data_IF_326409745289
#
_entry.id   IF_326409745289
#
_cell.length_a   1.000
_cell.length_b   1.000
_cell.length_c   1.000
_cell.angle_alpha   90.00
_cell.angle_beta   90.00
_cell.angle_gamma   90.00
#
_symmetry.space_group_name_H-M   'P 1'
#
loop_
_entity.id
_entity.type
_entity.pdbx_description
1 polymer ?
#
# COMPACT_ATOMS: atom_id res chain seq x y z
N UNK A 1 -20.59 10.98 -11.55
CA UNK A 1 -20.85 10.08 -13.12
C UNK A 1 -19.52 10.45 -14.16
N UNK A 2 -19.44 11.64 -14.74
CA UNK A 2 -18.94 12.06 -15.85
C UNK A 2 -17.07 11.37 -15.15
N UNK A 3 -16.32 12.07 -14.45
CA UNK A 3 -15.39 11.42 -13.74
C UNK A 3 -14.98 10.37 -14.10
N UNK A 4 -15.78 9.47 -13.73
CA UNK A 4 -15.24 8.15 -13.65
C UNK A 4 -15.11 7.50 -15.19
N UNK A 5 -16.16 8.12 -16.11
CA UNK A 5 -16.50 7.65 -17.45
C UNK A 5 -14.76 8.74 -17.72
N UNK A 6 -14.29 9.65 -17.98
CA UNK A 6 -13.30 10.32 -18.57
C UNK A 6 -11.87 9.33 -17.57
N UNK A 7 -11.70 8.96 -16.48
CA UNK A 7 -10.97 8.02 -15.82
C UNK A 7 -11.08 6.48 -16.59
N UNK A 8 -12.28 5.97 -16.95
CA UNK A 8 -12.34 4.89 -17.89
C UNK A 8 -11.67 4.92 -19.42
N UNK A 9 -12.14 6.17 -19.84
CA UNK A 9 -11.38 6.67 -21.64
C UNK A 9 -9.78 6.81 -21.07
N UNK A 10 -9.55 7.42 -20.30
CA UNK A 10 -7.73 7.49 -19.91
C UNK A 10 -7.46 6.21 -19.45
N UNK A 11 -8.16 5.07 -18.83
CA UNK A 11 -7.20 3.74 -18.60
C UNK A 11 -7.41 2.97 -19.55
N UNK A 12 -8.27 3.10 -20.15
CA UNK A 12 -8.13 2.10 -21.63
C UNK A 12 -7.06 3.10 -22.95
N UNK A 13 -7.35 4.08 -22.59
CA UNK A 13 -5.83 4.59 -23.74
C UNK A 13 -4.87 4.79 -23.38
N UNK A 14 -4.30 5.49 -21.88
CA UNK A 14 -3.01 5.13 -21.41
C UNK A 14 -2.18 4.13 -20.38
N UNK A 15 -3.52 3.91 -19.62
CA UNK A 15 -2.83 2.80 -18.04
C UNK A 15 -2.37 1.09 -19.16
N UNK A 16 -4.23 0.72 -19.86
CA UNK A 16 -4.12 -0.12 -19.80
C UNK A 16 -3.15 -1.04 -21.03
N UNK A 17 -2.53 0.05 -22.38
CA UNK A 17 -1.16 -0.12 -23.20
C UNK A 17 -0.30 -0.22 -22.62
N UNK A 18 -0.20 0.29 -21.26
CA UNK A 18 1.66 0.08 -21.00
C UNK A 18 1.37 -0.94 -19.73
N UNK A 19 -0.17 -1.58 -19.16
CA UNK A 19 0.01 -2.42 -18.63
C UNK A 19 0.16 -3.95 -19.62
N UNK A 20 -0.10 -4.03 -20.84
CA UNK A 20 -0.32 -5.05 -21.61
C UNK A 20 1.09 -5.30 -21.92
N UNK A 21 2.16 -4.01 -21.90
CA UNK A 21 3.73 -4.34 -22.71
C UNK A 21 4.17 -4.87 -21.14
N UNK A 22 3.85 -4.74 -20.44
CA UNK A 22 4.49 -5.08 -19.07
C UNK A 22 4.46 -6.19 -18.72
N UNK A 23 3.24 -6.52 -19.16
CA UNK A 23 2.40 -8.16 -19.13
C UNK A 23 3.20 -9.07 -19.84
N UNK A 24 3.31 -8.57 -21.17
CA UNK A 24 3.98 -9.23 -22.41
C UNK A 24 5.78 -9.49 -22.14
N UNK A 25 5.92 -8.46 -21.25
CA UNK A 25 7.58 -8.53 -20.92
C UNK A 25 7.33 -9.78 -19.31
N UNK A 26 6.92 -9.31 -19.10
CA UNK A 26 6.68 -10.41 -17.63
C UNK A 26 6.24 -12.15 -18.48
N UNK A 27 5.99 -12.00 -19.05
CA UNK A 27 5.14 -13.52 -19.50
C UNK A 27 6.68 -13.88 -20.34
N UNK A 28 7.44 -13.07 -21.05
CA UNK A 28 8.92 -13.45 -21.86
C UNK A 28 9.57 -14.21 -20.35
N UNK A 29 9.47 -12.86 -20.05
CA UNK A 29 11.01 -13.43 -18.95
C UNK A 29 10.68 -14.51 -18.19
N UNK A 30 9.23 -14.64 -17.70
CA UNK A 30 8.43 -16.17 -17.21
C UNK A 30 9.11 -17.35 -18.22
N UNK A 31 8.50 -17.01 -19.60
CA UNK A 31 8.65 -18.12 -20.51
C UNK A 31 10.28 -18.07 -20.54
N UNK A 32 11.31 -17.13 -20.48
CA UNK A 32 12.33 -17.60 -20.93
C UNK A 32 13.21 -18.32 -19.35
N UNK A 33 12.42 -17.99 -18.04
CA UNK A 33 12.95 -18.96 -16.80
C UNK A 33 12.79 -20.34 -17.17
N UNK A 34 11.80 -20.58 -17.64
CA UNK A 34 10.80 -22.08 -17.63
C UNK A 34 11.39 -22.78 -19.07
N UNK A 35 12.11 -22.05 -19.88
CA UNK A 35 12.98 -22.50 -20.69
C UNK A 35 14.40 -22.87 -20.34
N UNK A 36 14.63 -21.86 -19.60
CA UNK A 36 15.79 -22.11 -18.94
C UNK A 36 16.20 -23.20 -17.83
N UNK A 37 14.61 -23.39 -17.25
CA UNK A 37 15.09 -24.35 -16.14
C UNK A 37 14.65 -25.83 -16.92
N UNK A 38 13.75 -26.17 -18.10
CA UNK A 38 13.94 -27.49 -18.60
C UNK A 38 15.15 -27.59 -19.57
N UNK A 39 16.17 -26.50 -19.67
CA UNK A 39 17.61 -27.02 -20.13
C UNK A 39 18.23 -27.27 -18.69
N UNK A 40 17.94 -27.01 -18.22
CA UNK A 40 19.08 -26.90 -16.51
C UNK A 40 18.39 -29.04 -16.91
N UNK A 41 17.50 -29.39 -16.63
CA UNK A 41 16.85 -30.44 -16.51
C UNK A 41 17.73 -31.45 -17.38
N UNK A 42 17.48 -30.79 -18.67
CA UNK A 42 17.98 -31.87 -19.72
C UNK A 42 19.42 -32.09 -19.36
N UNK A 43 20.10 -31.19 -19.10
CA UNK A 43 21.70 -31.17 -18.46
C UNK A 43 21.81 -32.35 -17.55
N UNK A 44 21.08 -32.23 -16.72
CA UNK A 44 20.87 -33.00 -15.35
C UNK A 44 20.45 -34.58 -16.35
N UNK A 45 19.49 -34.72 -17.01
CA UNK A 45 19.55 -36.14 -17.57
C UNK A 45 20.36 -36.99 -18.51
N UNK A 46 20.95 -35.41 -19.26
CA UNK A 46 22.31 -36.10 -19.92
C UNK A 46 23.49 -36.51 -19.04
N UNK A 47 23.78 -35.94 -17.68
CA UNK A 47 24.95 -35.71 -17.00
C UNK A 47 24.91 -37.45 -16.29
N UNK A 48 23.74 -37.94 -16.40
CA UNK A 48 22.91 -39.32 -15.92
C UNK A 48 23.72 -40.78 -16.88
N UNK A 49 23.52 -40.39 -18.21
CA UNK A 49 23.98 -41.03 -18.78
C UNK A 49 25.19 -40.70 -19.34
N UNK A 50 26.02 -40.01 -19.82
CA UNK A 50 27.13 -39.79 -20.17
C UNK A 50 28.64 -40.05 -18.45
N UNK A 51 28.29 -40.22 -17.69
CA UNK A 51 28.98 -40.30 -16.80
C UNK A 51 30.45 -38.78 -16.53
N UNK A 52 29.81 -37.83 -17.26
CA UNK A 52 31.13 -36.79 -17.38
C UNK A 52 30.96 -35.84 -16.68
N UNK A 53 31.55 -36.11 -15.30
CA UNK A 53 31.47 -34.96 -13.92
C UNK A 53 31.97 -33.44 -14.42
N UNK A 54 32.79 -33.60 -15.04
CA UNK A 54 33.85 -32.26 -15.28
C UNK A 54 32.83 -31.45 -16.14
N UNK A 55 32.52 -32.08 -16.88
CA UNK A 55 31.50 -30.79 -18.60
C UNK A 55 30.14 -30.89 -17.39
N UNK A 56 29.29 -31.83 -16.68
CA UNK A 56 28.28 -31.36 -16.22
C UNK A 56 28.38 -30.20 -15.29
N UNK A 57 29.78 -30.38 -14.17
CA UNK A 57 29.71 -29.55 -13.13
C UNK A 57 29.60 -27.62 -14.03
N UNK A 58 30.69 -27.65 -15.32
CA UNK A 58 31.22 -26.63 -15.87
C UNK A 58 29.39 -25.99 -16.42
N UNK A 59 28.92 -27.30 -17.34
CA UNK A 59 27.35 -26.30 -17.50
C UNK A 59 25.94 -26.42 -16.75
N UNK A 60 26.43 -26.90 -15.42
CA UNK A 60 25.75 -25.98 -14.19
C UNK A 60 25.76 -25.04 -13.39
N UNK A 61 26.94 -24.78 -13.60
CA UNK A 61 27.54 -23.17 -13.25
C UNK A 61 27.13 -22.05 -14.36
N UNK A 62 27.35 -22.40 -15.74
CA UNK A 62 26.98 -21.38 -16.71
C UNK A 62 25.57 -21.43 -16.26
N UNK A 63 24.80 -22.09 -16.27
CA UNK A 63 23.01 -22.11 -16.15
C UNK A 63 22.64 -21.46 -15.13
N UNK A 64 23.57 -21.70 -14.07
CA UNK A 64 23.23 -21.23 -12.59
C UNK A 64 23.33 -19.69 -12.65
N UNK A 65 24.26 -19.18 -13.46
CA UNK A 65 24.62 -17.92 -13.70
C UNK A 65 23.97 -17.60 -14.40
N UNK A 66 23.27 -17.91 -15.57
CA UNK A 66 22.14 -17.47 -16.44
C UNK A 66 20.54 -16.90 -15.99
N UNK A 67 20.55 -18.16 -14.72
CA UNK A 67 19.28 -18.20 -13.98
C UNK A 67 19.01 -17.22 -12.78
N UNK A 68 20.33 -16.81 -12.26
CA UNK A 68 20.52 -15.53 -11.05
C UNK A 68 20.11 -14.23 -11.80
N UNK A 69 21.10 -14.04 -12.97
CA UNK A 69 20.89 -12.85 -13.75
C UNK A 69 19.01 -12.98 -14.24
N UNK A 70 18.62 -13.60 -14.76
CA UNK A 70 16.77 -13.76 -15.07
C UNK A 70 16.29 -13.27 -13.55
N UNK A 71 16.69 -13.71 -12.43
CA UNK A 71 15.95 -13.48 -10.90
C UNK A 71 16.09 -12.12 -10.54
N UNK A 72 17.85 -11.80 -10.75
CA UNK A 72 17.82 -10.22 -10.87
C UNK A 72 17.13 -9.24 -11.58
N UNK A 73 16.67 -9.73 -12.96
CA UNK A 73 15.85 -8.43 -14.11
C UNK A 73 14.46 -8.72 -13.85
N UNK A 74 14.00 -9.88 -13.46
CA UNK A 74 12.17 -10.55 -12.57
C UNK A 74 12.29 -9.25 -11.24
N UNK A 75 13.17 -9.59 -10.19
CA UNK A 75 13.88 -8.03 -9.06
C UNK A 75 13.64 -6.51 -9.84
N UNK A 76 14.34 -6.40 -10.28
CA UNK A 76 14.29 -5.16 -10.90
C UNK A 76 12.84 -4.79 -11.58
N UNK A 77 12.28 -5.78 -12.48
CA UNK A 77 11.16 -5.03 -13.45
C UNK A 77 9.53 -4.94 -12.27
N UNK A 78 9.82 -5.75 -11.18
CA UNK A 78 8.86 -5.91 -9.83
C UNK A 78 9.15 -4.51 -9.15
N UNK A 79 10.17 -4.10 -8.82
CA UNK A 79 10.75 -2.88 -8.04
C UNK A 79 10.11 -1.59 -8.73
N UNK A 80 10.19 -1.42 -10.25
CA UNK A 80 10.16 -0.26 -10.90
C UNK A 80 9.01 -0.18 -11.33
N UNK A 81 7.60 -1.30 -11.79
CA UNK A 81 6.06 -1.71 -11.84
C UNK A 81 5.77 -0.65 -11.04
N UNK A 82 5.86 -1.14 -9.87
CA UNK A 82 4.51 -0.50 -9.14
C UNK A 82 5.12 1.47 -9.29
N UNK A 83 6.14 1.78 -8.70
CA UNK A 83 6.37 3.41 -8.88
C UNK A 83 5.27 3.89 -10.48
N UNK A 84 5.84 3.56 -12.19
CA UNK A 84 5.31 3.43 -13.09
C UNK A 84 3.68 3.79 -12.70
N UNK A 85 3.29 2.57 -12.57
CA UNK A 85 1.68 2.82 -12.82
C UNK A 85 1.47 3.48 -11.86
N UNK A 86 1.81 3.71 -10.58
CA UNK A 86 0.80 5.09 -9.46
C UNK A 86 1.32 6.05 -9.72
N UNK A 87 2.41 6.17 -10.87
CA UNK A 87 2.81 7.69 -11.32
C UNK A 87 1.78 8.05 -12.23
N UNK A 88 1.56 7.18 -13.39
CA UNK A 88 0.52 7.26 -14.36
C UNK A 88 -1.19 7.15 -14.10
N UNK A 89 -0.66 6.61 -12.63
CA UNK A 89 -2.89 7.12 -12.35
C UNK A 89 -2.30 8.59 -11.47
N UNK A 90 -1.45 9.25 -10.60
CA UNK A 90 -1.43 10.73 -9.99
C UNK A 90 -0.98 11.78 -11.35
N UNK A 91 -0.44 11.46 -12.80
CA UNK A 91 -0.72 11.88 -13.25
C UNK A 91 -2.21 12.68 -14.11
N UNK A 92 -2.93 11.82 -14.03
CA UNK A 92 -4.75 11.40 -14.47
C UNK A 92 -5.17 12.49 -13.53
N UNK A 93 -4.76 12.14 -12.42
CA UNK A 93 -5.65 12.85 -10.91
C UNK A 93 -4.73 14.61 -10.55
N UNK A 94 -3.54 14.72 -10.75
CA UNK A 94 -3.00 16.22 -11.28
C UNK A 94 -3.98 16.64 -12.31
N UNK A 95 -3.93 16.53 -13.56
CA UNK A 95 -4.88 16.96 -14.43
C UNK A 95 -6.02 17.44 -13.79
N UNK A 96 -6.39 16.72 -12.59
CA UNK A 96 -8.08 17.25 -11.93
C UNK A 96 -8.10 18.84 -11.63
N UNK A 97 -9.33 19.59 -12.49
CA UNK A 97 -9.14 21.35 -11.58
C UNK A 97 -9.42 21.08 -10.64
N UNK A 98 -9.48 20.08 -9.37
CA UNK A 98 -9.58 20.52 -8.19
C UNK A 98 -7.84 19.55 -7.50
N UNK A 99 -7.10 19.32 -8.28
CA UNK A 99 -6.19 18.59 -7.63
C UNK A 99 -4.58 19.16 -8.09
N UNK A 100 -3.39 20.01 -7.60
CA UNK A 100 -2.17 20.27 -7.46
C UNK A 100 -1.35 19.49 -7.42
N UNK A 101 -0.13 19.33 -8.03
CA UNK A 101 0.78 18.59 -8.27
C UNK A 101 1.18 17.82 -6.88
N UNK A 102 0.84 16.40 -7.29
CA UNK A 102 0.77 15.16 -6.33
C UNK A 102 2.56 14.65 -6.54
N UNK A 103 2.77 14.63 -5.26
CA UNK A 103 4.42 13.84 -4.90
C UNK A 103 4.52 12.65 -4.57
N UNK A 104 4.65 11.45 -5.20
CA UNK A 104 4.97 10.18 -4.86
C UNK A 104 6.12 10.07 -4.46
N UNK A 105 6.40 8.77 -3.32
CA UNK A 105 7.66 8.22 -2.94
C UNK A 105 7.46 6.96 -2.59
N UNK A 106 7.76 5.97 -3.67
CA UNK A 106 7.56 4.63 -3.25
C UNK A 106 7.93 3.78 -1.92
N UNK A 107 9.28 4.42 -1.41
CA UNK A 107 9.90 3.62 -0.26
C UNK A 107 9.76 4.58 1.29
N UNK A 108 8.82 5.69 0.82
CA UNK A 108 8.10 6.38 2.35
C UNK A 108 6.92 6.40 1.98
N UNK A 109 7.03 6.44 3.86
CA UNK A 109 5.70 6.82 4.73
C UNK A 109 5.44 7.51 5.76
N UNK A 110 4.18 8.24 6.05
CA UNK A 110 3.50 8.92 6.82
C UNK A 110 4.84 8.70 7.95
N UNK A 111 5.13 9.80 9.20
CA UNK A 111 6.13 9.66 10.14
C UNK A 111 4.94 8.63 11.31
N UNK A 112 5.68 8.03 11.74
CA UNK A 112 5.31 7.35 13.40
C UNK A 112 4.30 8.51 14.23
N UNK A 113 4.48 9.21 14.43
CA UNK A 113 4.33 10.62 15.25
C UNK A 113 3.51 11.00 14.82
N UNK A 114 2.58 11.17 13.36
CA UNK A 114 1.46 11.69 12.87
C UNK A 114 0.76 10.83 13.28
N UNK A 115 0.88 9.17 12.73
CA UNK A 115 -0.35 8.30 13.34
C UNK A 115 -0.18 8.01 14.39
N UNK A 116 0.66 8.42 15.66
CA UNK A 116 0.05 8.12 17.20
C UNK A 116 -0.82 9.69 17.58
N UNK A 117 -0.02 10.82 17.22
CA UNK A 117 -0.93 11.97 17.26
C UNK A 117 -2.23 11.82 17.11
N UNK A 118 -2.63 10.92 15.54
CA UNK A 118 -4.11 10.97 15.48
C UNK A 118 -4.87 10.55 16.25
N UNK A 119 -4.63 9.82 17.74
CA UNK A 119 -5.20 9.19 18.81
C UNK A 119 -6.27 8.11 18.34
N UNK A 120 -6.32 8.06 16.55
CA UNK A 120 -7.29 7.21 16.38
C UNK A 120 -7.10 5.33 17.03
N UNK A 121 -5.88 4.78 17.26
CA UNK A 121 -5.19 3.83 17.66
C UNK A 121 -4.47 3.95 18.54
N UNK A 122 -5.44 3.40 19.96
CA UNK A 122 -4.30 3.58 21.28
C UNK A 122 -3.16 2.23 20.88
N UNK A 123 -2.61 2.32 20.15
CA UNK A 123 -0.94 1.54 20.17
C UNK A 123 0.17 1.96 20.93
N UNK A 124 0.88 2.00 21.17
CA UNK A 124 2.69 2.04 20.92
C UNK A 124 3.41 1.59 19.38
N UNK A 125 2.28 1.23 18.66
CA UNK A 125 2.39 0.83 17.73
C UNK A 125 4.52 0.22 17.41
N UNK A 126 4.41 -0.49 18.21
CA UNK A 126 6.27 -1.27 17.94
C UNK A 126 6.46 -1.52 16.77
N UNK A 127 5.54 -2.24 15.60
CA UNK A 127 6.03 -2.41 14.16
C UNK A 127 5.53 -1.69 13.26
N UNK A 128 5.95 -0.78 13.06
CA UNK A 128 5.08 0.45 12.03
C UNK A 128 6.11 0.33 10.79
N UNK A 129 5.06 0.25 9.82
CA UNK A 129 6.10 -0.63 8.33
C UNK A 129 5.15 0.34 7.07
N UNK A 130 5.34 1.25 6.99
CA UNK A 130 4.88 1.68 5.91
C UNK A 130 5.25 2.05 4.07
N UNK A 131 4.60 2.04 3.24
CA UNK A 131 5.10 2.30 2.04
C UNK A 131 3.76 3.24 1.18
N UNK A 132 4.03 3.41 -0.15
CA UNK A 132 3.88 4.22 -0.72
C UNK A 132 3.33 5.55 -0.41
N UNK A 133 4.09 6.76 -0.30
CA UNK A 133 3.51 8.02 0.23
C UNK A 133 3.15 8.96 -1.01
N UNK A 134 2.25 9.28 -0.72
CA UNK A 134 1.57 10.29 -1.82
C UNK A 134 1.07 11.73 -1.07
N UNK A 135 1.78 12.41 -1.29
CA UNK A 135 1.36 14.14 -1.04
C UNK A 135 1.21 14.63 -1.99
N UNK A 136 -0.24 16.42 -1.39
CA UNK A 136 0.39 17.16 -2.73
C UNK A 136 -1.28 18.38 -2.19
N UNK A 137 -2.10 18.77 -3.32
CA UNK A 137 -3.21 19.42 -2.40
C UNK A 137 -4.14 19.20 -3.16
N UNK A 138 -5.64 19.41 -2.70
CA UNK A 138 -6.64 19.37 -3.01
C UNK A 138 -7.44 20.59 -2.68
N UNK A 139 -7.64 21.42 -3.98
CA UNK A 139 -8.14 22.77 -3.71
C UNK A 139 -7.25 23.57 -2.90
N UNK A 140 -7.27 23.88 -1.78
CA UNK A 140 -6.52 24.31 -0.46
C UNK A 140 -5.81 23.68 0.27
N UNK A 141 -6.38 22.39 0.81
CA UNK A 141 -6.08 21.75 1.86
C UNK A 141 -4.64 20.83 1.30
N UNK A 142 -4.01 20.76 1.99
CA UNK A 142 -2.46 19.71 1.81
C UNK A 142 -3.29 18.71 2.57
N UNK A 143 -2.94 17.50 1.62
CA UNK A 143 -2.74 15.93 2.38
C UNK A 143 -1.82 15.19 2.17
N UNK A 144 -1.37 14.18 2.96
CA UNK A 144 -0.71 12.94 2.99
C UNK A 144 -1.20 11.55 3.13
N UNK A 145 -1.01 11.17 2.46
CA UNK A 145 -0.97 9.64 2.72
C UNK A 145 -0.18 8.58 2.30
N UNK A 146 -0.50 7.61 2.87
CA UNK A 146 0.66 6.23 2.64
C UNK A 146 -0.37 4.90 2.89
N UNK A 147 0.20 3.67 2.50
CA UNK A 147 -0.35 2.50 2.73
C UNK A 147 0.58 2.02 4.25
N UNK A 148 0.28 1.86 5.54
CA UNK A 148 0.57 1.30 7.01
C UNK A 148 0.20 0.38 7.07
N UNK A 149 0.61 -1.03 7.81
CA UNK A 149 1.16 -1.80 8.53
C UNK A 149 1.28 -1.86 9.53
N UNK A 150 0.81 -1.73 10.76
CA UNK A 150 0.98 -1.21 11.61
C UNK A 150 0.74 -2.46 12.96
N UNK A 151 1.69 -3.00 13.77
CA UNK A 151 1.33 -4.03 14.89
C UNK A 151 1.86 -3.58 16.28
N UNK A 152 1.61 -4.32 16.95
CA UNK A 152 1.62 -4.40 18.48
C UNK A 152 1.69 -5.40 18.74
N UNK A 153 2.73 -5.89 20.26
CA UNK A 153 2.82 -6.73 20.52
C UNK A 153 1.95 -7.01 22.38
N UNK A 154 1.54 -8.50 22.22
CA UNK A 154 0.21 -8.21 23.25
C UNK A 154 1.30 -8.51 24.47
N UNK A 155 0.58 -8.23 25.03
CA UNK A 155 1.53 -7.54 26.48
C UNK A 155 1.30 -9.39 27.16
N UNK A 156 0.10 -10.18 26.71
CA UNK A 156 -0.48 -11.12 27.50
C UNK A 156 -0.41 -12.54 26.88
N UNK A 157 0.13 -12.67 25.32
CA UNK A 157 0.43 -13.57 24.41
C UNK A 157 1.39 -13.87 23.90
N UNK A 158 2.40 -12.87 23.86
CA UNK A 158 3.65 -12.76 23.51
C UNK A 158 3.74 -13.14 21.95
N UNK A 159 2.55 -12.53 20.75
CA UNK A 159 2.04 -12.29 19.61
C UNK A 159 1.97 -10.87 19.10
N UNK A 160 2.32 -10.70 17.92
CA UNK A 160 2.15 -9.71 17.11
C UNK A 160 0.78 -10.03 16.75
N UNK A 161 -0.38 -8.85 16.80
CA UNK A 161 -1.95 -8.20 16.62
C UNK A 161 -1.22 -6.99 15.89
N UNK A 162 -2.26 -7.26 14.81
CA UNK A 162 -2.64 -6.36 13.47
C UNK A 162 -3.25 -5.12 14.38
N UNK A 163 -3.62 -3.67 14.76
CA UNK A 163 -3.82 -2.43 15.08
C UNK A 163 -4.40 -1.52 14.03
N UNK A 164 -3.26 -1.32 12.58
CA UNK A 164 -4.27 -1.07 11.70
C UNK A 164 -3.45 -1.72 10.86
N UNK A 165 -4.26 -2.47 9.52
CA UNK A 165 -3.48 -2.74 7.68
C UNK A 165 -4.54 -1.72 6.72
N UNK A 166 -4.31 -0.85 5.68
CA UNK A 166 -4.51 -0.05 5.01
C UNK A 166 -4.07 1.07 4.67
N UNK A 167 -4.91 2.06 4.03
CA UNK A 167 -4.21 3.29 3.49
C UNK A 167 -5.06 4.34 4.88
N UNK A 168 -3.62 5.13 5.10
CA UNK A 168 -3.81 6.08 6.29
C UNK A 168 -3.44 7.46 5.49
N UNK A 169 -4.83 9.03 5.44
CA UNK A 169 -4.89 9.63 5.36
C UNK A 169 -4.83 10.90 6.23
N UNK A 170 -3.87 11.55 5.72
CA UNK A 170 -4.06 13.05 7.03
C UNK A 170 -4.13 14.06 6.25
N UNK A 171 -4.50 14.93 6.66
CA UNK A 171 -4.80 16.30 5.86
C UNK A 171 -4.30 17.39 7.32
N UNK A 172 -4.08 18.73 6.71
CA UNK A 172 -3.99 19.89 7.73
C UNK A 172 -5.35 21.02 7.20
N UNK A 173 -6.03 21.11 8.73
CA UNK A 173 -6.60 21.86 7.78
C UNK A 173 -6.09 23.16 8.30
N UNK A 174 -6.50 24.58 7.07
CA UNK A 174 -5.63 25.93 7.53
C UNK A 174 -6.34 26.71 8.75
N UNK A 175 -7.28 26.68 9.66
CA UNK A 175 -7.82 27.01 11.01
C UNK A 175 -7.25 26.15 11.66
N UNK A 176 -7.07 26.70 13.01
CA UNK A 176 -6.89 25.52 14.36
C UNK A 176 -7.75 25.60 14.62
N UNK A 177 -8.49 24.55 15.05
CA UNK A 177 -9.29 24.47 15.73
C UNK A 177 -9.52 23.96 17.21
N UNK A 178 -9.88 23.94 18.13
CA UNK A 178 -9.45 23.86 19.36
C UNK A 178 -10.49 22.48 19.90
N UNK A 179 -9.66 21.54 20.50
CA UNK A 179 -10.51 20.33 20.68
C UNK A 179 -10.06 19.23 19.74
N UNK A 180 -10.56 18.09 19.82
CA UNK A 180 -10.45 17.04 19.43
C UNK A 180 -12.21 16.60 18.80
N UNK A 181 -11.77 16.14 17.30
CA UNK A 181 -13.48 15.42 17.39
C UNK A 181 -12.84 14.09 16.84
N UNK A 182 -13.75 12.87 17.38
CA UNK A 182 -13.32 11.70 16.42
C UNK A 182 -14.82 10.93 16.18
N UNK A 183 -14.66 11.05 14.60
CA UNK A 183 -15.70 10.26 13.93
C UNK A 183 -15.70 8.80 13.63
N UNK A 184 -16.52 7.70 13.99
CA UNK A 184 -16.05 6.76 13.78
C UNK A 184 -17.21 6.00 13.31
N UNK A 185 -17.22 4.89 12.11
CA UNK A 185 -18.50 4.45 11.66
C UNK A 185 -18.96 3.33 12.58
N UNK A 186 -20.26 3.58 12.56
CA UNK A 186 -20.93 2.49 13.77
C UNK A 186 -20.92 1.38 13.11
N UNK A 187 -21.29 1.04 12.20
CA UNK A 187 -21.25 -0.63 11.81
C UNK A 187 -19.48 -1.13 12.05
N UNK A 188 -18.65 -0.32 12.46
CA UNK A 188 -17.70 -0.95 12.75
C UNK A 188 -17.08 -1.24 14.25
N UNK A 189 -18.48 -0.31 15.28
CA UNK A 189 -18.20 -0.49 16.53
C UNK A 189 -17.55 -1.33 16.96
N UNK A 190 -18.03 -2.52 16.89
CA UNK A 190 -17.02 -3.89 17.93
C UNK A 190 -15.85 -3.94 17.60
N UNK A 191 -15.71 -3.48 16.52
CA UNK A 191 -13.59 -3.45 16.64
C UNK A 191 -13.56 -2.72 16.73
N UNK A 192 -13.80 -1.37 16.58
CA UNK A 192 -13.50 -0.05 17.76
C UNK A 192 -13.56 0.08 18.94
N UNK A 193 -14.19 -1.03 19.74
CA UNK A 193 -14.29 -1.04 21.37
C UNK A 193 -13.27 -0.46 22.20
N UNK A 194 -11.60 -0.77 21.27
CA UNK A 194 -10.79 -0.53 22.29
C UNK A 194 -10.17 1.00 21.92
N UNK A 195 -10.29 1.33 20.88
CA UNK A 195 -10.30 2.59 20.56
C UNK A 195 -11.70 3.81 21.26
N UNK A 196 -12.42 3.46 21.30
CA UNK A 196 -13.89 4.48 22.09
C UNK A 196 -13.31 4.38 23.44
N UNK A 197 -12.92 3.24 24.32
CA UNK A 197 -12.79 3.06 25.29
C UNK A 197 -11.38 4.29 25.88
N UNK A 198 -10.50 4.25 25.03
CA UNK A 198 -9.52 5.16 25.28
C UNK A 198 -9.81 6.33 24.79
N UNK A 199 -10.65 7.10 24.01
CA UNK A 199 -10.81 8.57 23.54
C UNK A 199 -12.10 8.47 25.00
N UNK A 200 -12.96 7.75 25.39
CA UNK A 200 -13.15 7.89 26.67
C UNK A 200 -11.98 8.52 27.99
N UNK A 201 -11.29 7.83 27.92
CA UNK A 201 -10.29 7.95 29.03
C UNK A 201 -9.65 9.09 28.82
N UNK A 202 -9.42 9.38 28.17
CA UNK A 202 -9.02 11.05 27.17
C UNK A 202 -10.00 12.30 27.27
N UNK A 203 -10.85 12.12 28.24
CA UNK A 203 -11.93 13.07 28.01
C UNK A 203 -12.61 13.22 27.62
N UNK A 204 -13.09 12.12 26.44
CA UNK A 204 -14.08 12.67 25.07
C UNK A 204 -15.71 11.81 25.30
N UNK A 205 -16.46 12.65 25.27
CA UNK A 205 -17.57 12.38 25.33
C UNK A 205 -18.77 12.15 24.21
N UNK A 206 -19.21 11.27 24.46
CA UNK A 206 -20.08 11.23 23.00
C UNK A 206 -21.24 12.19 22.97
N UNK A 207 -21.29 12.75 21.58
CA UNK A 207 -22.01 14.08 21.27
C UNK A 207 -22.96 13.56 20.03
N UNK A 208 -23.46 12.42 19.42
CA UNK A 208 -24.55 12.24 19.07
C UNK A 208 -25.16 12.56 18.92
N UNK A 209 -26.18 13.25 20.19
CA UNK A 209 -27.49 14.11 20.65
C UNK A 209 -27.40 15.39 20.38
N UNK A 210 -26.31 15.73 19.67
CA UNK A 210 -26.09 17.39 19.50
C UNK A 210 -25.77 17.58 18.08
N UNK A 211 -25.50 16.12 17.13
CA UNK A 211 -25.58 15.80 16.00
C UNK A 211 -27.20 16.48 14.82
N UNK A 212 -27.25 17.47 14.31
CA UNK A 212 -28.83 17.45 14.06
C UNK A 212 -29.50 16.50 13.05
N UNK A 213 -28.03 16.29 12.38
CA UNK A 213 -28.30 14.99 10.41
C UNK A 213 -28.77 13.90 11.18
N UNK A 214 -29.71 13.56 11.29
CA UNK A 214 -30.22 11.73 11.63
C UNK A 214 -29.17 11.10 10.71
N UNK A 215 -28.99 10.99 9.38
CA UNK A 215 -28.48 10.11 8.46
C UNK A 215 -26.70 10.21 9.39
N UNK A 216 -26.36 11.03 9.24
CA UNK A 216 -24.87 11.11 9.91
C UNK A 216 -24.83 10.34 11.46
N UNK A 217 -26.12 10.61 12.47
CA UNK A 217 -25.91 9.61 13.30
C UNK A 217 -26.37 8.34 13.58
N UNK A 218 -27.22 8.04 12.61
CA UNK A 218 -27.31 6.21 12.64
C UNK A 218 -26.03 5.81 11.43
N UNK A 219 -25.62 6.15 11.20
CA UNK A 219 -23.74 6.12 10.31
C UNK A 219 -22.77 5.98 11.14
N UNK A 220 -22.73 7.04 11.96
CA UNK A 220 -21.22 7.18 12.70
C UNK A 220 -21.65 7.92 13.81
N UNK A 221 -20.52 7.54 15.01
CA UNK A 221 -20.73 7.92 15.91
C UNK A 221 -19.41 8.69 16.19
N UNK A 222 -19.81 9.74 16.85
CA UNK A 222 -19.25 10.80 17.20
C UNK A 222 -18.29 11.24 18.71
N UNK A 223 -17.74 11.33 19.16
CA UNK A 223 -16.38 11.76 19.97
C UNK A 223 -15.94 13.53 20.14
N UNK A 224 -15.92 13.82 21.38
CA UNK A 224 -15.28 15.03 21.47
C UNK A 224 -15.15 15.56 22.52
N UNK A 225 -14.28 16.70 22.82
CA UNK A 225 -13.56 17.18 24.12
C UNK A 225 -13.45 18.46 23.98
#
# INVERSE_FOLDING_TARGET
MRRLEEFRIYYNHTIHPELVRLERRRRRLLLLVVVSAVLMLAVVVFEIYLQIIAVTLFLMMLIGVYITYLLYLIRQFVITFKPHVVNLILDFIDDGVNYGTLVYKPKQSIAKDKFVASGLFNSPAHVFEGEDYISGKIGELDFEMSELNVREISKVRERLNYVFQGIFLCTRLKESVYGTIYILPRVFRQYLSRSIRYMRKDGNESIDNLIRNKRFRETFLTYAS
#
